data_IF_234984905631
#
_entry.id   IF_234984905631
#
_cell.length_a   1.000
_cell.length_b   1.000
_cell.length_c   1.000
_cell.angle_alpha   90.00
_cell.angle_beta   90.00
_cell.angle_gamma   90.00
#
_symmetry.space_group_name_H-M   'P 1'
#
loop_
_entity.id
_entity.type
_entity.pdbx_description
1 polymer ?
#
# COMPACT_ATOMS: atom_id res chain seq x y z
N UNK A 1 -5.41 20.84 -7.35
CA UNK A 1 -3.99 20.87 -6.81
C UNK A 1 -4.55 20.59 -5.02
N UNK A 2 -3.53 20.26 -4.37
CA UNK A 2 -3.78 20.33 -2.74
C UNK A 2 -3.29 21.57 -1.87
N UNK A 3 -4.70 21.96 -1.26
CA UNK A 3 -3.98 23.10 -0.53
C UNK A 3 -2.81 22.90 0.30
N UNK A 4 -2.20 24.33 0.63
CA UNK A 4 -0.68 24.02 1.58
C UNK A 4 -0.87 23.07 2.93
N UNK A 5 -2.07 22.98 3.95
CA UNK A 5 -2.40 22.21 4.85
C UNK A 5 -2.65 20.49 4.26
N UNK A 6 -3.11 20.42 3.84
CA UNK A 6 -3.52 19.02 3.40
C UNK A 6 -1.73 18.33 2.29
N UNK A 7 -1.02 19.67 1.44
CA UNK A 7 0.13 18.76 0.99
C UNK A 7 0.94 18.81 2.18
N UNK A 8 0.94 19.28 3.56
CA UNK A 8 2.17 18.96 4.79
C UNK A 8 2.10 17.49 5.01
N UNK A 9 0.51 17.17 5.10
CA UNK A 9 0.16 15.54 5.69
C UNK A 9 -0.02 14.60 4.75
N UNK A 10 0.38 15.19 3.51
CA UNK A 10 0.06 14.27 2.16
C UNK A 10 1.41 14.79 0.95
N UNK A 11 2.63 14.51 1.30
CA UNK A 11 3.48 15.05 1.04
C UNK A 11 3.97 14.84 -0.95
N UNK A 12 3.21 13.29 -1.29
CA UNK A 12 3.52 12.92 -2.53
C UNK A 12 1.94 12.95 -3.55
N UNK A 13 1.04 11.92 -3.48
CA UNK A 13 -0.06 11.83 -4.33
C UNK A 13 -1.17 10.92 -3.30
N UNK A 14 -2.49 10.94 -3.67
CA UNK A 14 -3.67 10.42 -3.39
C UNK A 14 -4.58 9.58 -4.47
N UNK A 15 -5.08 8.83 -4.58
CA UNK A 15 -5.65 8.28 -5.83
C UNK A 15 -7.30 8.06 -5.35
N UNK A 16 -8.59 7.78 -5.95
CA UNK A 16 -9.67 8.00 -6.13
C UNK A 16 -10.27 7.99 -6.77
N UNK A 17 -11.32 8.66 -7.61
CA UNK A 17 -11.72 9.34 -9.11
C UNK A 17 -10.99 10.05 -9.88
N UNK A 18 -9.90 10.64 -9.17
CA UNK A 18 -8.78 11.47 -9.62
C UNK A 18 -7.28 10.92 -9.16
N UNK A 19 -6.22 10.88 -9.50
CA UNK A 19 -5.26 11.46 -9.00
C UNK A 19 -4.80 12.74 -8.27
N UNK A 20 -4.99 12.47 -7.04
CA UNK A 20 -4.18 14.26 -6.89
C UNK A 20 -2.80 13.95 -6.67
N UNK A 21 -2.03 15.38 -7.22
CA UNK A 21 -0.30 15.20 -6.96
C UNK A 21 -0.27 16.26 -6.40
N UNK A 22 0.94 16.13 -5.66
CA UNK A 22 1.20 17.58 -4.45
C UNK A 22 2.46 17.69 -5.04
N UNK A 23 1.81 18.83 -5.33
CA UNK A 23 2.54 20.25 -5.72
C UNK A 23 3.42 21.26 -4.74
N UNK A 24 4.55 22.10 -4.96
CA UNK A 24 4.72 22.82 -4.15
C UNK A 24 4.56 24.14 -3.99
N UNK A 25 3.85 24.43 -2.97
CA UNK A 25 3.36 25.92 -2.81
C UNK A 25 4.06 26.97 -2.96
N UNK A 26 3.61 28.30 -3.12
CA UNK A 26 3.91 29.64 -3.42
C UNK A 26 4.63 30.12 -2.27
N UNK A 27 3.86 29.46 -0.67
CA UNK A 27 4.37 29.72 0.57
C UNK A 27 5.90 28.55 0.83
N UNK A 28 6.41 28.35 -0.02
CA UNK A 28 7.34 27.21 0.60
C UNK A 28 8.78 27.87 -0.01
N UNK A 29 9.70 27.53 0.65
CA UNK A 29 10.82 28.13 0.44
C UNK A 29 11.46 27.16 -0.72
N UNK A 30 12.44 28.33 -1.58
CA UNK A 30 12.98 27.50 -2.85
C UNK A 30 13.52 26.36 -1.92
N UNK A 31 13.69 25.51 -1.41
CA UNK A 31 14.70 24.61 -0.80
C UNK A 31 13.76 23.73 -0.62
N UNK A 32 12.72 23.94 -0.10
CA UNK A 32 11.43 22.99 0.26
C UNK A 32 10.67 22.92 -1.02
N UNK A 33 10.45 23.17 -1.92
CA UNK A 33 9.84 23.44 -3.53
C UNK A 33 11.11 22.15 -4.26
N UNK A 34 12.19 22.17 -3.92
CA UNK A 34 13.22 21.46 -4.87
C UNK A 34 13.28 20.07 -4.06
N UNK A 35 12.74 19.91 -3.02
CA UNK A 35 12.87 18.75 -2.56
C UNK A 35 11.44 18.02 -2.31
N UNK A 36 10.51 18.69 -2.43
CA UNK A 36 9.21 17.83 -2.58
C UNK A 36 9.21 17.57 -4.30
N UNK A 37 9.52 18.13 -5.07
CA UNK A 37 10.05 17.84 -6.52
C UNK A 37 10.97 16.68 -6.91
N UNK A 38 11.59 16.40 -5.90
CA UNK A 38 12.60 15.34 -6.03
C UNK A 38 11.80 13.98 -5.11
N UNK A 39 10.90 14.47 -4.10
CA UNK A 39 9.68 13.18 -3.46
C UNK A 39 8.63 12.98 -4.13
N UNK A 40 8.66 13.54 -5.20
CA UNK A 40 7.53 13.35 -6.28
C UNK A 40 7.91 13.04 -7.93
N UNK A 41 9.70 12.31 -8.07
CA UNK A 41 9.78 12.30 -9.31
C UNK A 41 8.96 11.39 -10.32
N UNK A 42 9.10 10.44 -11.54
CA UNK A 42 8.73 9.86 -12.21
C UNK A 42 8.91 8.94 -11.72
N UNK A 43 10.04 8.20 -11.59
CA UNK A 43 10.32 6.64 -11.02
C UNK A 43 9.63 6.58 -10.04
N UNK A 44 9.26 7.49 -8.87
CA UNK A 44 8.36 7.12 -7.64
C UNK A 44 7.09 7.16 -8.14
N UNK A 45 6.47 8.22 -8.99
CA UNK A 45 5.28 8.29 -9.40
C UNK A 45 4.86 7.23 -10.52
N UNK A 46 6.11 6.20 -10.84
CA UNK A 46 5.45 5.55 -12.22
C UNK A 46 5.04 4.52 -10.95
N UNK A 47 5.63 3.80 -10.03
CA UNK A 47 5.62 2.44 -9.11
C UNK A 47 4.14 2.82 -8.40
N UNK A 48 4.00 4.38 -7.97
CA UNK A 48 2.07 4.00 -7.59
C UNK A 48 1.17 4.37 -8.03
N UNK A 49 1.50 4.61 -9.51
CA UNK A 49 -0.02 4.76 -10.57
C UNK A 49 -0.86 3.41 -10.39
N UNK A 50 -0.54 2.74 -10.35
CA UNK A 50 -0.81 1.06 -10.24
C UNK A 50 -1.28 0.99 -8.94
N UNK A 51 -0.76 1.28 -7.71
CA UNK A 51 -1.18 1.28 -6.16
C UNK A 51 -2.71 2.26 -6.25
N UNK A 52 -2.72 3.32 -6.93
CA UNK A 52 -3.88 4.71 -7.09
C UNK A 52 -4.85 4.13 -7.84
N UNK A 53 -4.58 3.92 -8.51
CA UNK A 53 -5.70 3.61 -9.92
C UNK A 53 -5.52 1.77 -9.96
N UNK A 54 -5.32 1.82 -11.31
CA UNK A 54 -5.66 -0.09 -11.75
C UNK A 54 -4.20 -1.02 -11.62
N UNK A 55 -4.58 -1.71 -11.32
CA UNK A 55 -5.53 -2.50 -10.43
C UNK A 55 -5.48 -2.53 -8.78
N UNK A 56 -4.71 -0.88 -8.35
CA UNK A 56 -5.21 -0.78 -7.28
C UNK A 56 -6.21 -0.20 -6.67
N UNK A 57 -6.42 0.82 -6.24
CA UNK A 57 -7.02 1.77 -5.08
C UNK A 57 -8.51 2.07 -5.63
N UNK A 58 -8.21 2.58 -6.94
CA UNK A 58 -9.73 2.98 -8.09
C UNK A 58 -10.38 1.55 -8.57
N UNK A 59 -9.42 0.81 -8.90
CA UNK A 59 -10.91 -0.59 -9.07
C UNK A 59 -11.36 -1.00 -8.02
N UNK A 60 -10.50 -1.38 -7.05
CA UNK A 60 -10.91 -2.03 -5.56
C UNK A 60 -12.32 -1.13 -5.34
N UNK A 61 -12.20 -0.10 -4.72
CA UNK A 61 -13.39 0.79 -4.63
C UNK A 61 -15.01 1.12 -5.44
N UNK A 62 -14.56 0.65 -6.97
CA UNK A 62 -15.54 0.32 -7.74
C UNK A 62 -15.88 -0.54 -7.52
N UNK A 63 -15.53 -1.74 -6.55
CA UNK A 63 -15.88 -2.90 -6.62
C UNK A 63 -16.39 -2.61 -5.27
N UNK A 64 -16.42 -2.66 -4.08
CA UNK A 64 -16.50 -1.95 -2.96
C UNK A 64 -18.20 -1.49 -2.54
N UNK A 65 -18.26 -0.54 -3.94
CA UNK A 65 -19.34 0.32 -3.62
C UNK A 65 -20.43 -0.76 -4.12
N UNK A 66 -20.27 -1.87 -4.94
CA UNK A 66 -21.14 -2.20 -5.86
C UNK A 66 -21.67 -3.75 -5.10
N UNK A 67 -20.30 -4.56 -4.30
CA UNK A 67 -20.47 -5.66 -4.17
C UNK A 67 -20.05 -5.76 -2.60
N UNK A 68 -21.26 -6.75 -1.48
CA UNK A 68 -21.08 -6.26 -0.25
C UNK A 68 -20.94 -4.93 0.54
N UNK A 69 -21.76 -3.64 0.02
CA UNK A 69 -21.50 -2.48 0.48
C UNK A 69 -21.68 -2.27 2.12
N UNK A 70 -22.43 -3.53 2.83
CA UNK A 70 -22.28 -3.17 3.82
C UNK A 70 -20.88 -3.73 5.13
N UNK A 71 -20.12 -4.20 4.08
CA UNK A 71 -18.67 -4.43 4.51
C UNK A 71 -17.62 -3.48 4.98
N UNK A 72 -18.09 -2.11 4.37
CA UNK A 72 -17.31 -0.95 4.16
C UNK A 72 -17.27 0.19 5.82
N UNK A 73 -18.46 -0.57 6.72
CA UNK A 73 -18.18 -0.53 7.76
C UNK A 73 -17.48 -1.02 8.77
N UNK A 74 -16.71 -2.21 8.00
CA UNK A 74 -15.46 -2.57 8.42
C UNK A 74 -14.04 -2.68 7.67
N UNK A 75 -13.49 -1.72 7.79
CA UNK A 75 -12.55 -1.44 6.69
C UNK A 75 -11.28 -1.35 7.74
N UNK A 76 -10.52 -2.41 7.14
CA UNK A 76 -9.00 -2.58 7.25
C UNK A 76 -7.91 -2.47 6.42
N UNK A 77 -6.81 -1.86 7.23
CA UNK A 77 -5.90 -1.54 6.23
C UNK A 77 -5.00 -2.37 5.69
N UNK A 78 -5.30 -3.60 5.82
CA UNK A 78 -4.45 -4.92 5.51
C UNK A 78 -5.44 -5.17 4.32
N UNK A 79 -6.75 -5.10 4.14
CA UNK A 79 -7.60 -5.28 2.81
C UNK A 79 -6.59 -4.29 2.16
N UNK A 80 -7.45 -3.16 2.49
CA UNK A 80 -7.31 -1.45 1.77
C UNK A 80 -5.79 -1.59 0.79
N UNK A 81 -5.03 -1.36 1.90
CA UNK A 81 -3.50 -1.00 1.35
C UNK A 81 -2.83 -2.48 1.32
N UNK A 82 -3.13 -3.35 1.70
CA UNK A 82 -2.48 -4.56 1.17
C UNK A 82 -3.17 -4.82 -0.23
N UNK A 83 -3.53 -5.10 -0.50
CA UNK A 83 -4.18 -4.97 -2.13
C UNK A 83 -3.44 -4.33 -3.28
N UNK A 84 -3.38 -3.12 -3.01
CA UNK A 84 -2.64 -1.93 -3.72
C UNK A 84 -1.19 -2.80 -3.70
N UNK A 85 -0.49 -2.77 -2.70
CA UNK A 85 1.25 -3.12 -1.90
C UNK A 85 1.17 -4.61 -2.46
N UNK A 86 0.29 -5.47 -2.74
CA UNK A 86 0.36 -6.46 -3.22
C UNK A 86 0.19 -7.04 -4.61
N UNK A 87 -0.24 -5.76 -5.59
CA UNK A 87 0.03 -5.35 -6.81
C UNK A 87 0.94 -4.39 -6.93
N UNK A 88 1.89 -3.71 -6.43
CA UNK A 88 3.24 -3.48 -6.33
C UNK A 88 4.07 -4.89 -6.68
N UNK A 89 4.30 -5.75 -5.41
CA UNK A 89 5.07 -7.09 -5.59
C UNK A 89 4.51 -8.08 -6.81
N UNK A 90 3.42 -8.36 -7.16
CA UNK A 90 2.97 -8.78 -8.10
C UNK A 90 3.45 -8.40 -9.53
N UNK A 91 3.53 -7.06 -9.78
CA UNK A 91 4.18 -6.48 -10.82
C UNK A 91 5.61 -6.33 -10.89
N UNK A 92 6.55 -6.35 -9.65
CA UNK A 92 7.56 -6.62 -9.82
C UNK A 92 7.95 -7.81 -10.14
N UNK A 93 7.32 -9.10 -9.49
CA UNK A 93 7.89 -10.43 -10.15
C UNK A 93 7.56 -10.45 -11.49
N UNK A 94 6.16 -9.95 -11.89
CA UNK A 94 6.13 -10.35 -13.55
C UNK A 94 6.73 -9.55 -14.44
N UNK A 95 7.95 -8.56 -14.27
CA UNK A 95 8.64 -7.88 -14.94
C UNK A 95 7.71 -6.38 -15.63
N UNK A 96 6.29 -6.07 -14.84
CA UNK A 96 5.25 -5.44 -16.07
C UNK A 96 5.14 -5.89 -16.97
N UNK A 97 3.80 -5.86 -17.46
CA UNK A 97 3.78 -6.36 -19.02
C UNK A 97 4.38 -5.18 -19.86
N UNK A 98 5.30 -5.45 -20.99
CA UNK A 98 5.94 -4.66 -21.95
C UNK A 98 5.09 -3.63 -22.80
N UNK A 99 3.78 -4.37 -22.55
CA UNK A 99 2.45 -3.65 -23.29
C UNK A 99 1.70 -2.36 -22.09
N UNK A 100 2.40 -1.69 -20.82
CA UNK A 100 2.42 -0.62 -20.54
C UNK A 100 3.33 0.82 -21.48
N UNK A 101 3.87 -0.04 -21.99
CA UNK A 101 4.40 1.32 -23.08
C UNK A 101 5.47 1.19 -23.26
N UNK A 102 5.99 1.54 -24.40
CA UNK A 102 7.79 1.81 -24.58
C UNK A 102 8.33 2.81 -23.91
N UNK A 103 8.10 4.10 -23.14
CA UNK A 103 8.16 4.74 -22.34
C UNK A 103 8.51 3.87 -20.82
N UNK A 104 7.99 2.63 -20.32
CA UNK A 104 8.43 1.96 -18.93
C UNK A 104 9.60 1.36 -19.82
N UNK A 105 9.90 0.31 -20.96
CA UNK A 105 11.12 -0.01 -20.94
C UNK A 105 12.28 1.04 -21.19
N UNK A 106 12.18 1.83 -21.98
CA UNK A 106 13.05 2.59 -21.77
C UNK A 106 13.85 3.26 -20.23
N UNK A 107 12.94 2.94 -19.65
CA UNK A 107 13.54 3.57 -17.72
C UNK A 107 13.39 2.36 -16.73
N UNK A 108 13.19 1.06 -17.36
CA UNK A 108 13.09 -0.03 -16.44
C UNK A 108 14.18 -0.06 -15.23
N UNK A 109 15.16 0.15 -15.24
CA UNK A 109 15.81 0.17 -14.30
C UNK A 109 15.38 1.46 -12.81
N UNK A 110 15.30 2.46 -13.68
CA UNK A 110 14.71 3.35 -12.60
C UNK A 110 13.79 3.95 -11.93
N UNK A 111 12.60 3.14 -12.51
CA UNK A 111 11.17 2.38 -12.16
C UNK A 111 11.38 1.30 -11.19
N UNK A 112 12.38 0.18 -11.21
CA UNK A 112 12.77 -0.60 -10.33
C UNK A 112 13.28 -0.20 -9.21
N UNK A 113 14.07 0.70 -9.32
CA UNK A 113 14.46 1.57 -8.56
C UNK A 113 13.56 2.27 -7.27
N UNK A 114 12.74 3.12 -8.04
CA UNK A 114 11.35 3.83 -7.07
C UNK A 114 10.70 2.13 -6.39
N UNK A 115 10.14 1.16 -7.28
CA UNK A 115 9.79 -0.02 -6.58
C UNK A 115 10.15 -0.27 -5.34
N UNK A 116 11.93 -0.37 -5.23
CA UNK A 116 12.37 -0.53 -4.49
C UNK A 116 12.66 -0.14 -3.24
N UNK A 117 11.88 1.58 -3.39
CA UNK A 117 12.33 2.52 -2.89
C UNK A 117 11.04 2.48 -1.87
N UNK A 118 9.73 1.99 -2.55
CA UNK A 118 8.78 2.02 -1.99
C UNK A 118 8.52 0.92 -0.99
N UNK A 119 9.27 0.01 -1.08
CA UNK A 119 9.14 -1.45 -0.57
C UNK A 119 10.21 -1.23 0.87
N UNK A 120 11.25 -0.58 0.69
CA UNK A 120 11.90 0.03 1.87
C UNK A 120 11.59 0.80 2.93
N UNK A 121 10.27 1.97 1.73
CA UNK A 121 9.42 2.88 2.77
C UNK A 121 8.27 1.70 3.75
N UNK A 122 8.12 1.10 3.17
CA UNK A 122 6.65 0.15 3.49
C UNK A 122 6.82 -1.15 5.15
N UNK A 123 8.61 -1.03 4.92
CA UNK A 123 9.15 -2.11 5.57
C UNK A 123 9.57 -1.05 6.69
N UNK A 124 10.03 0.02 6.31
CA UNK A 124 10.03 1.06 7.71
C UNK A 124 9.19 1.45 8.07
N UNK A 125 8.00 1.91 7.82
CA UNK A 125 6.68 2.02 8.67
C UNK A 125 6.23 0.80 9.32
N UNK A 126 6.49 -0.56 8.90
CA UNK A 126 5.93 -1.54 10.24
C UNK A 126 6.79 -1.13 11.38
N UNK A 127 8.69 -1.25 11.10
CA UNK A 127 9.46 -0.52 12.18
C UNK A 127 9.25 0.67 13.26
N UNK A 128 8.74 1.62 12.33
CA UNK A 128 8.42 2.68 13.47
C UNK A 128 7.36 2.79 14.36
N UNK A 129 6.28 2.33 13.06
CA UNK A 129 4.74 2.47 14.04
C UNK A 129 4.32 1.60 15.42
N UNK A 130 5.23 -0.01 15.25
CA UNK A 130 5.04 -1.22 16.09
C UNK A 130 6.16 -0.07 17.40
N UNK A 131 6.96 0.16 17.12
CA UNK A 131 8.07 1.00 17.96
C UNK A 131 7.80 2.34 18.67
N UNK A 132 7.04 3.23 17.70
CA UNK A 132 6.23 4.25 18.40
C UNK A 132 5.15 3.97 19.59
N UNK A 133 4.30 3.09 18.91
CA UNK A 133 3.12 2.77 20.15
C UNK A 133 3.97 1.53 21.32
N UNK A 134 4.50 1.48 20.84
CA UNK A 134 5.34 0.17 22.50
C UNK A 134 6.25 1.30 23.01
N UNK A 135 6.32 2.70 22.78
CA UNK A 135 7.13 3.49 23.53
C UNK A 135 8.47 3.65 23.44
N UNK A 136 8.98 2.82 22.48
CA UNK A 136 10.27 2.43 21.63
C UNK A 136 11.09 3.55 20.99
N UNK A 137 10.48 4.42 20.25
CA UNK A 137 11.04 5.33 19.43
C UNK A 137 9.98 6.66 19.76
N UNK A 138 10.58 7.56 19.79
CA UNK A 138 9.91 8.74 19.44
C UNK A 138 10.11 9.32 18.44
N UNK A 139 9.34 10.51 17.95
CA UNK A 139 8.77 10.55 16.43
C UNK A 139 10.43 11.08 16.04
N UNK A 140 10.97 11.83 16.14
CA UNK A 140 12.48 12.18 15.49
C UNK A 140 12.92 11.31 15.24
N UNK A 141 13.44 10.07 15.79
CA UNK A 141 13.97 8.19 15.81
C UNK A 141 13.16 8.23 14.98
N UNK A 142 11.46 8.17 14.37
CA UNK A 142 10.87 7.91 13.12
C UNK A 142 11.51 8.35 11.67
N UNK A 143 11.88 9.85 11.84
CA UNK A 143 11.92 10.62 11.03
C UNK A 143 13.40 10.61 10.58
N UNK A 144 14.26 9.98 11.29
CA UNK A 144 15.36 9.64 11.48
C UNK A 144 15.54 8.39 10.63
N UNK A 145 14.82 7.06 10.66
CA UNK A 145 15.06 6.08 10.62
C UNK A 145 14.34 6.31 9.33
N UNK A 146 13.74 7.45 8.44
CA UNK A 146 13.10 7.05 7.37
C UNK A 146 14.15 7.96 5.92
N UNK A 147 14.78 8.93 6.42
CA UNK A 147 15.81 9.57 6.27
C UNK A 147 17.06 9.28 6.02
N UNK A 148 17.66 8.14 6.86
CA UNK A 148 18.82 7.17 6.50
C UNK A 148 18.55 6.13 6.46
N UNK A 149 17.75 5.84 6.40
CA UNK A 149 18.03 4.17 5.95
C UNK A 149 16.56 3.29 4.86
N UNK A 150 15.49 4.40 4.26
CA UNK A 150 14.97 4.91 3.56
C UNK A 150 15.31 5.17 2.11
N UNK A 151 16.16 7.26 2.59
CA UNK A 151 16.18 7.73 1.71
C UNK A 151 15.49 9.44 1.76
N UNK A 152 14.36 9.34 2.45
CA UNK A 152 13.47 10.34 2.04
C UNK A 152 14.23 11.49 2.53
N UNK A 153 13.91 12.50 1.56
CA UNK A 153 13.94 13.79 2.00
C UNK A 153 13.15 14.44 3.20
N UNK A 154 13.97 15.28 4.13
CA UNK A 154 13.56 15.44 5.60
C UNK A 154 12.34 15.87 5.76
N UNK A 155 11.45 16.75 5.02
CA UNK A 155 10.48 17.60 5.02
C UNK A 155 9.12 16.29 4.38
N UNK A 156 9.80 15.54 4.01
CA UNK A 156 8.52 14.23 3.21
C UNK A 156 8.68 13.55 4.61
N UNK A 157 9.85 13.34 5.39
CA UNK A 157 9.65 11.82 6.24
C UNK A 157 9.06 12.60 7.52
N UNK A 158 8.99 13.66 7.63
CA UNK A 158 8.48 14.47 8.87
C UNK A 158 6.89 14.39 8.43
N UNK A 159 6.68 14.53 7.28
CA UNK A 159 5.08 14.71 6.95
C UNK A 159 4.56 13.38 6.80
N UNK A 160 5.60 12.53 6.50
CA UNK A 160 4.80 10.98 6.57
C UNK A 160 4.89 10.37 8.38
N UNK A 161 5.67 10.73 9.17
CA UNK A 161 5.65 10.66 10.90
C UNK A 161 4.71 11.21 11.17
N UNK A 162 4.13 12.63 11.25
CA UNK A 162 3.13 12.82 11.29
C UNK A 162 1.82 12.60 10.76
N UNK A 163 1.54 12.12 9.69
CA UNK A 163 0.35 12.13 9.50
C UNK A 163 -0.07 10.40 10.21
N UNK A 164 1.17 9.70 10.47
CA UNK A 164 1.25 8.48 11.00
C UNK A 164 0.12 8.45 12.69
N UNK A 165 0.84 9.60 13.27
CA UNK A 165 0.65 9.71 14.92
C UNK A 165 0.01 10.60 14.83
N UNK A 166 -1.02 11.55 14.09
CA UNK A 166 -1.69 12.54 14.53
C UNK A 166 -2.66 12.71 14.83
N UNK A 167 -3.67 10.98 14.54
CA UNK A 167 -4.92 10.98 14.72
C UNK A 167 -5.61 11.15 13.32
N UNK A 168 -5.06 11.33 12.05
CA UNK A 168 -5.62 10.59 10.82
C UNK A 168 -5.83 9.31 10.86
N UNK A 169 -5.02 8.60 11.34
CA UNK A 169 -5.03 7.12 10.67
C UNK A 169 -5.56 6.42 12.71
N UNK A 170 -5.80 5.16 12.31
CA UNK A 170 -5.83 4.01 13.74
C UNK A 170 -4.61 3.53 14.34
N UNK A 171 -3.99 3.77 15.67
CA UNK A 171 -2.80 2.99 15.70
C UNK A 171 -2.23 1.85 14.36
N UNK A 172 -1.23 1.44 14.29
CA UNK A 172 -0.53 0.47 13.52
C UNK A 172 -1.61 0.43 12.23
N UNK A 173 -2.00 1.40 11.54
CA UNK A 173 -2.30 1.40 10.04
C UNK A 173 -1.55 1.39 9.33
N UNK A 174 -0.59 1.76 9.28
CA UNK A 174 0.51 1.87 8.61
C UNK A 174 1.57 0.05 8.55
N UNK A 175 1.39 -0.43 9.49
CA UNK A 175 1.72 -1.17 9.21
C UNK A 175 0.99 -2.58 8.23
N UNK A 176 -0.19 -2.37 8.35
CA UNK A 176 -1.64 -3.17 7.47
C UNK A 176 -1.27 -3.43 6.02
N UNK A 177 -0.24 -1.89 5.02
CA UNK A 177 0.55 -1.81 4.26
C UNK A 177 1.14 -3.07 3.61
N UNK A 178 2.17 -3.69 3.90
CA UNK A 178 2.96 -4.62 3.38
C UNK A 178 2.71 -6.30 4.29
N UNK A 179 2.15 -5.73 5.28
CA UNK A 179 1.86 -7.08 5.78
C UNK A 179 0.57 -7.55 5.53
N UNK A 180 -0.43 -6.97 5.01
CA UNK A 180 -1.74 -7.09 4.32
C UNK A 180 -1.14 -7.61 2.95
N UNK A 181 0.17 -7.03 1.95
CA UNK A 181 0.18 -7.55 0.75
C UNK A 181 0.69 -8.77 0.93
N UNK A 182 1.97 -9.38 2.23
CA UNK A 182 2.29 -10.60 2.53
C UNK A 182 0.68 -11.69 2.81
N UNK A 183 -0.14 -11.06 3.00
CA UNK A 183 -1.56 -12.31 3.47
C UNK A 183 -1.81 -11.80 1.74
N UNK A 184 -2.39 -11.30 1.16
CA UNK A 184 -2.58 -11.43 -0.46
C UNK A 184 -1.91 -12.51 -1.01
N UNK A 185 -0.34 -12.33 -1.22
CA UNK A 185 0.36 -13.40 -1.50
C UNK A 185 0.43 -14.55 -1.02
N UNK A 186 0.17 -14.65 0.18
CA UNK A 186 0.11 -16.07 0.25
C UNK A 186 -0.76 -17.05 0.33
N UNK A 187 -2.09 -16.12 0.36
CA UNK A 187 -3.64 -16.59 -0.10
C UNK A 187 -3.28 -17.00 -1.99
N UNK A 188 -2.74 -16.41 -2.69
CA UNK A 188 -2.88 -16.29 -3.93
C UNK A 188 -2.28 -17.52 -4.21
N UNK A 189 -0.89 -18.04 -3.59
CA UNK A 189 0.18 -19.11 -3.62
C UNK A 189 -0.75 -20.40 -3.03
N UNK A 190 -1.49 -19.92 -1.93
CA UNK A 190 -2.09 -21.14 -1.67
C UNK A 190 -3.47 -21.95 -2.42
N UNK A 191 -4.13 -21.24 -3.21
CA UNK A 191 -5.22 -21.28 -3.69
C UNK A 191 -5.10 -21.38 -5.30
N UNK A 192 -4.09 -20.54 -5.69
CA UNK A 192 -3.62 -20.30 -7.35
C UNK A 192 -2.52 -20.99 -7.54
N UNK A 193 -1.52 -21.50 -7.15
CA UNK A 193 0.10 -21.78 -7.32
C UNK A 193 -0.24 -23.23 -6.81
N UNK A 194 -0.20 -23.37 -5.26
CA UNK A 194 -0.07 -24.79 -4.44
C UNK A 194 -0.64 -25.93 -3.99
N UNK A 195 -2.65 -24.91 -4.98
CA UNK A 195 -3.69 -25.81 -4.69
C UNK A 195 -3.32 -27.55 -5.20
N UNK A 196 -3.49 -28.54 -4.07
CA UNK A 196 -3.95 -29.80 -4.33
C UNK A 196 -4.92 -30.26 -4.47
N UNK A 197 -5.97 -29.49 -4.81
CA UNK A 197 -7.27 -29.13 -5.14
C UNK A 197 -7.86 -28.78 -6.81
N UNK A 198 -8.95 -28.35 -6.92
CA UNK A 198 -9.03 -27.50 -8.33
C UNK A 198 -8.33 -26.10 -8.03
N UNK A 199 -7.73 -25.81 -8.77
CA UNK A 199 -6.76 -24.52 -8.49
C UNK A 199 -7.86 -23.65 -9.29
N UNK A 200 -7.80 -22.16 -8.72
CA UNK A 200 -8.37 -21.20 -8.96
C UNK A 200 -7.42 -20.59 -10.31
N UNK A 201 -8.22 -20.26 -11.85
CA UNK A 201 -7.76 -19.27 -12.21
C UNK A 201 -6.92 -17.88 -11.63
N UNK A 202 -6.28 -17.39 -11.99
CA UNK A 202 -5.85 -16.22 -11.41
C UNK A 202 -6.32 -15.13 -11.37
N UNK A 203 -7.43 -14.41 -12.87
CA UNK A 203 -7.82 -13.88 -13.02
C UNK A 203 -9.94 -13.54 -12.07
N UNK A 204 -9.97 -15.10 -12.13
CA UNK A 204 -11.21 -15.72 -10.85
C UNK A 204 -10.66 -15.02 -9.66
N UNK A 205 -9.52 -15.55 -9.01
CA UNK A 205 -9.27 -15.56 -7.63
C UNK A 205 -9.44 -13.70 -7.80
N UNK A 206 -8.68 -13.15 -8.23
CA UNK A 206 -8.83 -11.41 -8.42
C UNK A 206 -9.84 -11.14 -8.42
N UNK A 207 -10.65 -11.88 -9.12
CA UNK A 207 -11.89 -11.00 -9.41
C UNK A 207 -13.08 -11.72 -7.56
N UNK A 208 -12.94 -12.65 -7.42
CA UNK A 208 -13.47 -12.92 -6.44
C UNK A 208 -12.91 -12.45 -5.09
N UNK A 209 -11.76 -12.40 -4.58
CA UNK A 209 -11.14 -11.31 -3.61
C UNK A 209 -11.71 -9.86 -3.27
N UNK A 210 -12.10 -9.26 -5.03
CA UNK A 210 -12.43 -7.68 -4.80
C UNK A 210 -14.30 -7.86 -4.71
N UNK A 211 -14.81 -9.01 -5.11
CA UNK A 211 -16.32 -8.96 -4.85
C UNK A 211 -16.21 -9.31 -3.08
N UNK A 212 -15.75 -9.65 -2.69
CA UNK A 212 -15.79 -9.88 -1.06
C UNK A 212 -16.09 -9.04 -0.07
N UNK A 213 -15.26 -7.67 -0.73
CA UNK A 213 -14.76 -6.53 0.08
C UNK A 213 -14.01 -6.77 1.35
N UNK A 214 -14.41 -5.28 1.68
CA UNK A 214 -13.23 -5.48 2.89
C UNK A 214 -13.31 -6.13 4.03
N UNK A 215 -12.75 -6.84 4.12
CA UNK A 215 -13.04 -8.05 5.60
C UNK A 215 -11.35 -8.80 5.94
N UNK A 216 -11.12 -9.06 6.99
CA UNK A 216 -9.67 -9.66 7.54
C UNK A 216 -9.49 -10.87 6.67
N UNK A 217 -8.00 -10.75 5.92
CA UNK A 217 -7.80 -11.48 4.99
C UNK A 217 -7.96 -13.36 5.57
N UNK A 218 -7.32 -13.66 6.58
CA UNK A 218 -7.89 -14.81 7.05
C UNK A 218 -9.33 -14.97 7.03
N UNK A 219 -10.14 -14.21 7.24
CA UNK A 219 -12.12 -14.57 6.65
C UNK A 219 -11.72 -14.82 5.52
N UNK A 220 -11.40 -14.03 5.00
CA UNK A 220 -11.38 -14.28 3.37
C UNK A 220 -11.23 -15.63 2.92
N UNK A 221 -9.63 -15.85 3.39
CA UNK A 221 -9.08 -17.42 2.85
C UNK A 221 -9.60 -18.37 3.95
N UNK A 222 -10.76 -18.49 4.53
CA UNK A 222 -11.42 -19.57 5.35
C UNK A 222 -13.04 -19.82 4.32
N UNK A 223 -13.50 -18.32 4.21
CA UNK A 223 -14.41 -18.30 3.00
C UNK A 223 -14.26 -19.40 1.65
N UNK A 224 -12.80 -19.02 1.09
CA UNK A 224 -12.29 -19.62 -0.04
C UNK A 224 -12.24 -21.04 -0.10
N UNK A 225 -11.73 -21.55 0.81
CA UNK A 225 -12.23 -22.73 1.19
C UNK A 225 -13.17 -23.59 1.78
N UNK A 226 -14.17 -22.67 2.08
CA UNK A 226 -14.88 -23.18 2.31
C UNK A 226 -15.31 -23.74 4.04
N UNK A 227 -14.19 -23.28 4.86
CA UNK A 227 -14.08 -23.35 6.43
C UNK A 227 -15.18 -22.94 6.83
N UNK A 228 -15.59 -23.66 8.24
CA UNK A 228 -16.48 -23.00 9.24
C UNK A 228 -16.04 -22.17 10.12
N UNK A 229 -16.24 -21.26 10.15
CA UNK A 229 -15.49 -19.83 11.09
C UNK A 229 -16.86 -19.88 11.91
N UNK A 230 -15.80 -19.85 13.36
CA UNK A 230 -16.60 -20.10 14.68
C UNK A 230 -16.36 -18.34 15.51
N UNK A 231 -17.32 -17.77 16.15
CA UNK A 231 -17.14 -16.85 16.72
C UNK A 231 -16.20 -16.40 17.79
N UNK A 232 -15.53 -17.60 17.77
CA UNK A 232 -14.45 -17.74 19.21
C UNK A 232 -12.97 -18.14 18.34
N UNK A 233 -12.97 -17.28 17.24
CA UNK A 233 -12.03 -17.86 16.12
C UNK A 233 -10.78 -17.04 16.23
N UNK A 234 -9.84 -17.68 16.69
CA UNK A 234 -8.45 -17.18 17.19
C UNK A 234 -7.46 -17.29 15.88
N UNK A 235 -7.02 -15.80 15.03
CA UNK A 235 -5.74 -16.32 14.18
C UNK A 235 -4.70 -16.60 14.73
N UNK A 236 -4.37 -18.03 13.67
CA UNK A 236 -3.62 -19.10 13.34
C UNK A 236 -2.86 -19.21 12.04
N UNK A 237 -3.28 -18.40 11.17
CA UNK A 237 -3.10 -18.43 9.97
C UNK A 237 -1.40 -17.78 9.82
N UNK A 238 -0.29 -18.73 9.35
CA UNK A 238 0.76 -18.16 9.09
C UNK A 238 0.75 -17.92 7.77
N UNK A 239 1.09 -16.46 7.12
CA UNK A 239 1.09 -16.39 5.90
C UNK A 239 2.38 -15.37 5.67
N UNK A 240 3.48 -15.77 6.24
CA UNK A 240 4.99 -15.47 6.24
C UNK A 240 5.87 -17.18 6.88
N UNK A 241 6.89 -17.06 6.53
CA UNK A 241 7.59 -18.37 6.71
C UNK A 241 9.33 -17.39 7.40
#
# INVERSE_FOLDING_TARGET
MMTPARQRVNPFFLGGEQIIVSYPTNSMSHGDKLMSMRGNNPAFSRSTVHHELIPGHHLQFYYMERYHPHRSVFQTPFWIEGWSVYWELLLWQRGFPSEVGQEWATNEAANRIGMLFWRMHRCARIIFSIKFHLGQMNPQECIDLLVTRVGHERATAEGEVRRSFAGEYPPLYQAGYLLGAFQFQRLRKELVEDSEGPRWKEKSFHDAVMRENSVPIEVLRATFRGEKLSSNIKAQWRFKD
#
